data_IF_305944498268
#
_entry.id   IF_305944498268
#
_cell.length_a   1.000
_cell.length_b   1.000
_cell.length_c   1.000
_cell.angle_alpha   90.00
_cell.angle_beta   90.00
_cell.angle_gamma   90.00
#
_symmetry.space_group_name_H-M   'P 1'
#
loop_
_entity.id
_entity.type
_entity.pdbx_description
1 polymer ?
#
# COMPACT_ATOMS: atom_id res chain seq x y z
N UNK A 1 21.10 42.21 -8.46
CA UNK A 1 19.72 42.29 -7.95
C UNK A 1 19.55 40.25 -7.68
N UNK A 2 20.63 39.96 -6.61
CA UNK A 2 21.15 38.74 -6.97
C UNK A 2 21.00 38.16 -5.67
N UNK A 3 20.13 38.45 -4.91
CA UNK A 3 19.52 37.65 -3.29
C UNK A 3 18.82 36.93 -3.43
N UNK A 4 18.02 36.59 -4.39
CA UNK A 4 16.45 35.57 -4.51
C UNK A 4 17.28 34.14 -4.71
N UNK A 5 18.31 33.77 -5.13
CA UNK A 5 18.66 32.69 -5.58
C UNK A 5 19.10 31.25 -4.14
N UNK A 6 18.72 31.92 -3.33
CA UNK A 6 18.62 30.32 -2.26
C UNK A 6 17.26 30.67 -2.11
N UNK A 7 16.73 30.03 -2.87
CA UNK A 7 15.80 29.42 -2.11
C UNK A 7 15.56 28.46 -1.48
N UNK A 8 14.79 28.68 -0.81
CA UNK A 8 14.31 28.09 1.19
C UNK A 8 14.08 26.65 0.41
N UNK A 9 15.26 25.43 1.18
CA UNK A 9 15.37 23.77 0.74
C UNK A 9 14.22 23.37 1.59
N UNK A 10 13.07 24.37 1.71
CA UNK A 10 11.69 23.33 2.40
C UNK A 10 11.91 21.87 1.95
N UNK A 11 12.17 20.63 3.47
CA UNK A 11 12.08 19.23 3.01
C UNK A 11 10.76 18.93 4.08
N UNK A 12 9.85 18.36 3.01
CA UNK A 12 8.56 18.02 3.62
C UNK A 12 8.61 16.51 4.35
N UNK A 13 8.93 16.02 5.82
CA UNK A 13 8.46 14.65 6.09
C UNK A 13 7.61 13.95 6.27
N UNK A 14 7.63 13.05 5.78
CA UNK A 14 5.95 12.21 5.99
C UNK A 14 6.78 10.77 6.59
N UNK A 15 6.75 9.86 7.92
CA UNK A 15 6.58 9.09 7.72
C UNK A 15 4.95 7.77 8.28
N UNK A 16 5.45 6.73 8.43
CA UNK A 16 4.69 5.75 8.54
C UNK A 16 3.97 5.91 9.98
N UNK A 17 2.74 5.95 9.98
CA UNK A 17 2.12 6.42 11.18
C UNK A 17 2.18 5.33 12.50
N UNK A 18 3.84 4.75 12.93
CA UNK A 18 4.23 3.97 13.69
C UNK A 18 4.98 4.22 14.28
N UNK A 19 5.11 4.14 15.51
CA UNK A 19 6.07 4.66 16.50
C UNK A 19 7.22 4.71 15.90
N UNK A 20 7.99 3.21 15.47
CA UNK A 20 9.28 3.24 15.46
C UNK A 20 9.30 4.04 13.94
N UNK A 21 8.42 3.79 13.02
CA UNK A 21 8.91 4.88 12.02
C UNK A 21 9.45 6.33 11.79
N UNK A 22 8.25 6.71 12.67
CA UNK A 22 8.29 8.48 13.41
C UNK A 22 9.29 8.68 14.25
N UNK A 23 10.24 7.85 15.27
CA UNK A 23 11.42 7.71 15.94
C UNK A 23 12.45 7.93 14.66
N UNK A 24 12.59 6.75 14.23
CA UNK A 24 13.57 6.78 13.25
C UNK A 24 13.86 8.02 12.31
N UNK A 25 12.93 8.14 11.14
CA UNK A 25 12.64 9.21 10.72
C UNK A 25 12.57 10.83 11.73
N UNK A 26 12.01 11.25 12.58
CA UNK A 26 12.81 11.91 13.56
C UNK A 26 13.85 12.16 13.96
N UNK A 27 14.68 11.20 14.42
CA UNK A 27 16.02 10.95 13.92
C UNK A 27 17.37 11.36 13.18
N UNK A 28 16.45 11.18 12.12
CA UNK A 28 17.33 11.66 10.81
C UNK A 28 17.16 12.37 10.36
N UNK A 29 15.85 13.43 10.31
CA UNK A 29 15.75 14.93 10.32
C UNK A 29 16.84 15.24 11.47
N UNK A 30 16.91 15.21 12.84
CA UNK A 30 17.64 15.93 13.56
C UNK A 30 19.26 16.11 12.83
N UNK A 31 19.69 14.83 12.71
CA UNK A 31 21.28 14.73 11.59
C UNK A 31 20.99 15.78 10.72
N UNK A 32 19.72 15.71 10.21
CA UNK A 32 20.01 16.68 8.79
C UNK A 32 19.41 17.75 9.06
N UNK A 33 19.51 18.41 10.13
CA UNK A 33 19.14 19.78 10.53
C UNK A 33 20.50 20.41 11.17
N UNK A 34 21.02 19.30 11.18
CA UNK A 34 22.31 19.61 12.32
C UNK A 34 23.41 19.63 11.22
N UNK A 35 23.45 19.19 9.77
CA UNK A 35 24.28 19.03 9.17
C UNK A 35 24.16 19.65 7.80
N UNK A 36 23.25 20.32 7.81
CA UNK A 36 22.62 21.51 7.21
C UNK A 36 21.93 22.63 7.86
N UNK A 37 22.19 23.85 8.12
CA UNK A 37 21.52 25.12 8.83
C UNK A 37 20.55 25.62 7.88
N UNK A 38 20.76 25.81 6.26
CA UNK A 38 19.98 26.28 5.19
C UNK A 38 18.52 25.17 5.53
N UNK A 39 18.15 24.10 5.77
CA UNK A 39 17.38 23.24 5.47
C UNK A 39 16.02 23.90 6.45
N UNK A 40 14.60 24.07 5.99
CA UNK A 40 13.46 24.19 6.42
C UNK A 40 13.05 22.88 6.47
N UNK A 41 13.35 22.45 7.70
CA UNK A 41 12.47 20.59 7.77
C UNK A 41 11.22 20.80 8.46
N UNK A 42 10.00 20.29 8.03
CA UNK A 42 8.64 19.90 8.32
C UNK A 42 7.87 18.56 8.58
N UNK A 43 8.21 18.03 9.54
CA UNK A 43 7.98 16.96 9.57
C UNK A 43 6.65 16.76 10.71
N UNK A 44 5.67 15.91 9.45
CA UNK A 44 4.12 15.77 9.48
C UNK A 44 4.00 14.31 10.56
N UNK A 45 2.69 14.67 11.08
CA UNK A 45 2.50 13.40 11.73
C UNK A 45 0.85 13.52 11.72
N UNK A 46 0.02 12.98 12.61
CA UNK A 46 -1.64 12.70 13.01
C UNK A 46 -1.31 13.72 13.59
N UNK A 47 -2.96 14.28 13.96
CA UNK A 47 -2.96 15.22 15.59
C UNK A 47 -2.70 14.34 16.76
N UNK A 48 -3.34 12.87 16.65
CA UNK A 48 -2.85 12.46 17.75
C UNK A 48 -1.67 12.17 18.33
N UNK A 49 -0.49 11.73 17.03
CA UNK A 49 0.55 11.67 17.13
C UNK A 49 1.50 13.12 17.42
N UNK A 50 0.63 13.84 17.10
CA UNK A 50 1.45 15.46 17.50
C UNK A 50 1.39 15.68 19.24
N UNK A 51 0.31 14.66 19.85
CA UNK A 51 0.07 14.91 21.19
C UNK A 51 0.96 13.87 21.83
N UNK A 52 1.10 12.71 21.39
CA UNK A 52 2.19 11.63 21.93
C UNK A 52 3.26 11.49 22.20
N UNK A 53 4.00 12.43 20.65
CA UNK A 53 5.39 12.52 20.89
C UNK A 53 5.42 14.22 21.90
N UNK A 54 4.25 14.61 22.29
CA UNK A 54 4.82 16.00 23.64
C UNK A 54 5.28 17.08 22.66
N UNK A 55 5.38 18.27 23.11
CA UNK A 55 6.32 19.61 23.17
C UNK A 55 7.58 18.51 23.13
N UNK A 56 8.47 18.67 22.16
CA UNK A 56 9.58 17.92 21.95
C UNK A 56 10.27 19.31 22.44
N UNK A 57 11.73 19.33 22.70
CA UNK A 57 12.80 19.99 22.40
C UNK A 57 12.96 19.88 21.01
N UNK A 58 12.08 20.00 20.21
CA UNK A 58 12.67 19.61 18.43
C UNK A 58 13.69 20.95 18.33
N UNK A 59 14.92 20.79 17.50
CA UNK A 59 15.38 21.57 17.09
C UNK A 59 14.60 22.92 16.58
N UNK A 60 15.18 24.11 16.71
CA UNK A 60 14.74 25.41 16.10
C UNK A 60 14.61 25.43 14.50
N UNK A 61 15.02 24.23 13.80
CA UNK A 61 14.80 23.84 12.73
C UNK A 61 14.09 22.84 11.72
N UNK A 62 13.43 22.13 13.21
CA UNK A 62 12.31 21.18 12.44
C UNK A 62 10.72 21.95 13.36
N UNK A 63 9.96 21.94 12.46
CA UNK A 63 8.73 22.48 12.39
C UNK A 63 7.21 21.37 12.00
N UNK A 64 7.15 20.79 13.55
CA UNK A 64 6.21 19.97 13.41
C UNK A 64 5.13 19.91 13.23
N UNK A 65 4.28 19.50 11.97
CA UNK A 65 2.55 19.88 11.43
C UNK A 65 1.96 18.58 11.66
N UNK A 66 0.50 18.72 11.81
CA UNK A 66 -0.08 17.32 11.99
C UNK A 66 -1.30 17.26 10.36
N UNK A 67 -1.95 16.28 10.29
CA UNK A 67 -3.24 16.40 9.02
C UNK A 67 -3.86 15.35 10.25
N UNK A 68 -5.27 15.65 9.88
CA UNK A 68 -6.49 15.34 11.07
C UNK A 68 -5.67 13.77 11.07
N UNK A 69 -6.33 13.08 12.36
CA UNK A 69 -6.68 11.75 12.61
C UNK A 69 -7.78 10.79 11.56
N UNK A 70 -7.21 10.35 10.54
CA UNK A 70 -8.01 9.72 9.85
C UNK A 70 -8.08 8.27 9.71
N UNK A 71 -6.71 7.98 10.73
CA UNK A 71 -6.54 6.60 10.38
C UNK A 71 -6.96 5.80 12.11
N UNK A 72 -7.11 4.70 12.36
CA UNK A 72 -7.00 4.04 13.88
C UNK A 72 -6.03 4.36 14.93
N UNK A 73 -6.72 4.80 16.17
CA UNK A 73 -5.62 5.00 17.20
C UNK A 73 -4.49 4.47 17.26
N UNK A 74 -3.49 5.27 17.70
CA UNK A 74 -2.15 4.31 18.40
C UNK A 74 -2.47 3.01 18.94
N UNK A 75 -3.29 3.58 19.77
CA UNK A 75 -3.41 2.24 21.12
C UNK A 75 -4.51 1.08 20.69
N UNK A 76 -5.07 1.37 19.84
CA UNK A 76 -6.16 0.50 19.36
C UNK A 76 -5.81 -0.84 18.04
N UNK A 77 -5.06 -0.05 17.51
CA UNK A 77 -5.24 -0.39 15.52
C UNK A 77 -4.29 -2.23 16.09
N UNK A 78 -3.45 -2.33 16.78
CA UNK A 78 -3.12 -3.64 16.74
C UNK A 78 -4.52 -4.56 16.73
N UNK A 79 -5.17 -4.54 17.66
CA UNK A 79 -6.58 -5.25 16.88
C UNK A 79 -7.70 -5.53 15.43
N UNK A 80 -6.97 -3.98 14.74
CA UNK A 80 -7.47 -4.45 13.54
C UNK A 80 -6.36 -4.10 12.50
N UNK A 81 -5.20 -4.39 12.23
CA UNK A 81 -3.94 -4.05 11.48
C UNK A 81 -4.22 -3.89 10.11
N UNK A 82 -5.44 -4.94 9.82
CA UNK A 82 -5.70 -4.85 8.59
C UNK A 82 -6.64 -3.14 7.96
N UNK A 83 -7.42 -2.80 8.77
CA UNK A 83 -8.04 -1.51 9.10
C UNK A 83 -7.37 -0.33 9.12
N UNK A 84 -6.28 -0.77 9.65
CA UNK A 84 -5.16 0.43 9.96
C UNK A 84 -4.40 0.41 8.68
N UNK A 85 -4.07 -0.09 8.03
CA UNK A 85 -3.31 -0.33 6.75
C UNK A 85 -4.40 0.47 5.52
N UNK A 86 -5.42 -0.09 5.28
CA UNK A 86 -6.54 0.29 4.51
C UNK A 86 -6.36 2.35 4.68
N UNK A 87 -6.93 2.46 6.25
CA UNK A 87 -7.21 4.05 6.45
C UNK A 87 -5.91 4.64 5.75
N UNK A 88 -4.43 4.04 6.47
CA UNK A 88 -3.26 4.94 6.14
C UNK A 88 -3.40 5.35 4.12
N UNK A 89 -3.47 4.14 3.54
CA UNK A 89 -3.42 4.31 2.07
C UNK A 89 -4.64 4.56 1.37
N UNK A 90 -5.91 4.81 2.00
CA UNK A 90 -7.20 5.53 1.64
C UNK A 90 -7.79 7.07 2.07
N UNK A 91 -7.02 7.58 3.24
CA UNK A 91 -7.54 8.47 3.87
C UNK A 91 -6.06 9.29 3.85
N UNK A 92 -4.93 8.99 4.47
CA UNK A 92 -4.14 10.20 4.37
C UNK A 92 -3.50 10.81 3.52
N UNK A 93 -3.84 10.58 2.26
CA UNK A 93 -2.98 11.55 0.90
C UNK A 93 -3.58 12.14 1.26
N UNK A 94 -5.12 12.67 1.07
CA UNK A 94 -5.67 14.42 0.44
C UNK A 94 -5.47 14.76 1.97
N UNK A 95 -5.39 14.73 3.17
CA UNK A 95 -4.86 15.54 4.19
C UNK A 95 -3.58 15.95 4.16
N UNK A 96 -3.02 14.86 3.53
CA UNK A 96 -1.63 15.68 3.74
C UNK A 96 -1.06 16.42 2.33
N UNK A 97 -1.65 16.11 1.08
CA UNK A 97 -1.66 17.05 -0.02
C UNK A 97 -2.49 18.66 0.11
N UNK A 98 -3.38 18.60 0.90
CA UNK A 98 -4.01 19.97 1.61
C UNK A 98 -2.90 20.57 2.60
N UNK A 99 -2.36 20.19 3.19
CA UNK A 99 -1.08 20.14 4.15
C UNK A 99 0.10 21.20 3.54
N UNK A 100 0.68 20.48 2.56
CA UNK A 100 1.45 21.03 1.31
C UNK A 100 0.75 22.00 0.61
N UNK A 101 -0.34 22.49 0.33
CA UNK A 101 -0.90 23.28 -0.20
C UNK A 101 -0.57 24.31 0.89
N UNK A 102 -0.78 24.71 1.88
CA UNK A 102 -0.61 25.55 3.35
C UNK A 102 0.41 25.99 3.69
N UNK A 103 1.29 24.96 3.28
CA UNK A 103 2.85 25.37 3.95
C UNK A 103 3.69 26.40 3.25
N UNK A 104 4.24 27.50 4.30
CA UNK A 104 5.10 28.37 3.63
C UNK A 104 6.08 28.67 4.42
N UNK A 105 7.52 28.06 3.66
CA UNK A 105 7.57 28.53 2.24
C UNK A 105 6.81 26.96 1.47
N UNK A 106 6.77 27.38 0.44
CA UNK A 106 6.65 26.09 -0.41
C UNK A 106 7.67 24.66 -0.24
N UNK A 107 6.92 23.38 -0.41
CA UNK A 107 7.88 22.24 0.07
C UNK A 107 8.77 22.19 -1.54
N UNK A 108 9.92 21.91 -1.00
CA UNK A 108 10.80 22.20 -2.61
C UNK A 108 11.08 20.44 -2.79
N UNK A 109 10.88 19.25 -1.67
CA UNK A 109 11.37 18.11 -1.47
C UNK A 109 10.17 17.84 -0.85
N UNK A 110 10.17 16.21 -1.00
CA UNK A 110 9.34 15.05 -0.05
C UNK A 110 10.22 14.08 0.48
N UNK A 111 9.87 14.17 1.93
CA UNK A 111 11.31 13.11 2.30
C UNK A 111 10.07 11.80 3.30
N UNK A 112 9.60 10.47 1.92
CA UNK A 112 8.63 9.71 2.29
C UNK A 112 9.42 8.40 3.31
N UNK A 113 8.34 7.73 3.84
CA UNK A 113 8.25 6.90 4.29
C UNK A 113 7.96 5.59 3.48
N UNK A 114 8.68 4.35 3.03
CA UNK A 114 8.65 3.68 1.62
C UNK A 114 7.23 3.11 1.50
N UNK A 115 6.24 2.92 2.85
CA UNK A 115 5.57 2.01 3.45
C UNK A 115 4.43 3.15 3.04
N UNK A 116 4.74 4.08 2.71
CA UNK A 116 3.43 5.21 2.07
C UNK A 116 3.57 5.17 0.49
N UNK A 117 3.09 4.60 -0.55
CA UNK A 117 3.02 3.98 -1.91
C UNK A 117 2.28 5.23 -2.63
N UNK A 118 1.27 6.03 -1.61
CA UNK A 118 0.86 7.52 -2.42
C UNK A 118 1.81 8.21 -2.67
N UNK A 119 2.74 8.39 -1.37
CA UNK A 119 3.65 9.56 -1.84
C UNK A 119 4.15 9.90 -3.02
N UNK A 120 4.77 8.79 -3.65
CA UNK A 120 5.70 8.80 -4.91
C UNK A 120 4.34 9.49 -6.32
N UNK A 121 3.20 8.69 -6.12
CA UNK A 121 1.96 9.49 -7.14
C UNK A 121 2.09 11.26 -6.57
N UNK A 122 1.41 11.04 -5.54
CA UNK A 122 1.11 12.43 -4.96
C UNK A 122 2.37 13.53 -5.48
N UNK A 123 3.95 13.02 -5.12
CA UNK A 123 5.11 14.06 -5.09
C UNK A 123 5.18 14.47 -7.04
N UNK A 124 4.61 13.24 -8.19
CA UNK A 124 4.95 13.52 -9.16
C UNK A 124 3.76 14.20 -9.84
N UNK A 125 2.26 14.27 -9.16
CA UNK A 125 1.06 14.69 -9.70
C UNK A 125 1.36 16.73 -9.11
N UNK A 126 2.02 16.88 -7.94
CA UNK A 126 2.71 18.32 -7.67
C UNK A 126 4.05 18.75 -8.07
N UNK A 127 4.61 17.74 -8.93
CA UNK A 127 6.00 17.93 -9.86
C UNK A 127 6.50 18.74 -8.28
N UNK A 128 6.68 17.67 -7.35
CA UNK A 128 7.59 17.97 -5.79
C UNK A 128 8.54 16.41 -6.19
N UNK A 129 10.16 16.82 -6.11
CA UNK A 129 10.98 15.22 -6.00
C UNK A 129 10.67 15.31 -4.94
N UNK A 130 10.61 13.51 -5.12
CA UNK A 130 10.29 12.48 -3.29
C UNK A 130 11.68 11.81 -3.18
N UNK A 131 12.08 11.39 -1.88
CA UNK A 131 12.79 10.45 -1.93
C UNK A 131 12.12 9.14 -0.89
N UNK A 132 12.21 8.12 -0.97
CA UNK A 132 12.21 7.21 -0.08
C UNK A 132 12.77 6.72 0.69
N UNK A 133 12.27 6.65 2.04
CA UNK A 133 13.71 6.34 3.54
C UNK A 133 12.53 4.75 3.78
N UNK A 134 13.62 3.97 4.13
CA UNK A 134 13.07 2.74 4.57
C UNK A 134 13.87 2.90 5.85
N UNK A 135 13.16 3.07 7.14
CA UNK A 135 13.62 2.76 8.10
C UNK A 135 13.65 1.54 9.21
N UNK A 136 14.10 0.68 8.56
CA UNK A 136 13.78 -1.05 8.84
C UNK A 136 15.30 -1.81 8.52
N UNK A 137 15.51 -2.71 8.70
CA UNK A 137 16.59 -3.51 8.39
C UNK A 137 16.69 -3.82 6.81
N UNK A 138 17.88 -3.56 6.05
CA UNK A 138 18.09 -3.98 4.37
C UNK A 138 17.54 -5.22 4.08
N UNK A 139 17.81 -6.06 5.11
CA UNK A 139 17.28 -7.48 4.83
C UNK A 139 15.49 -7.30 4.55
N UNK A 140 14.88 -6.80 5.44
CA UNK A 140 13.18 -6.72 4.99
C UNK A 140 13.05 -6.06 3.98
N UNK A 141 13.65 -5.18 3.44
CA UNK A 141 14.04 -4.36 2.27
C UNK A 141 13.83 -5.04 1.23
N UNK A 142 15.16 -6.16 0.84
CA UNK A 142 15.54 -6.95 0.07
C UNK A 142 14.25 -7.69 -0.13
N UNK A 143 13.31 -8.47 0.72
CA UNK A 143 12.56 -9.28 1.11
C UNK A 143 11.21 -8.80 0.73
N UNK A 144 10.85 -7.44 0.81
CA UNK A 144 9.78 -6.76 0.26
C UNK A 144 9.73 -6.43 -1.08
N UNK A 145 10.82 -5.60 -1.50
CA UNK A 145 11.23 -5.89 -3.04
C UNK A 145 11.12 -7.09 -3.62
N UNK A 146 11.77 -8.22 -3.65
CA UNK A 146 11.77 -9.27 -4.02
C UNK A 146 10.43 -10.42 -3.53
N UNK A 147 9.57 -10.26 -2.87
CA UNK A 147 8.50 -10.91 -2.11
C UNK A 147 8.02 -11.52 -3.51
N UNK A 148 7.94 -11.67 -4.61
CA UNK A 148 7.61 -12.13 -6.10
C UNK A 148 8.14 -13.19 -6.10
N UNK A 149 9.07 -13.44 -5.56
CA UNK A 149 10.50 -14.62 -5.96
C UNK A 149 9.96 -15.67 -4.74
N UNK A 150 9.70 -14.96 -3.83
CA UNK A 150 9.49 -16.50 -2.24
C UNK A 150 7.97 -16.39 -2.67
N UNK A 151 7.03 -15.75 -3.30
CA UNK A 151 5.94 -16.82 -3.93
C UNK A 151 6.02 -17.69 -5.12
N UNK A 152 6.87 -17.20 -6.15
CA UNK A 152 6.94 -17.59 -7.54
C UNK A 152 7.49 -19.09 -7.26
N UNK A 153 9.03 -18.95 -6.48
CA UNK A 153 9.45 -20.54 -5.60
C UNK A 153 8.83 -21.33 -4.92
N UNK A 154 7.51 -20.73 -4.66
CA UNK A 154 6.74 -22.16 -3.44
C UNK A 154 7.29 -21.43 -2.01
N UNK A 155 8.20 -20.71 -1.33
CA UNK A 155 8.68 -20.02 -0.10
C UNK A 155 7.23 -19.28 0.06
N UNK A 156 6.46 -19.23 -0.43
CA UNK A 156 5.30 -18.64 0.57
C UNK A 156 4.23 -19.21 0.08
N UNK A 157 2.97 -19.36 0.68
CA UNK A 157 3.15 -18.90 2.58
C UNK A 157 4.07 -20.08 3.34
N UNK A 158 4.69 -19.16 4.18
CA UNK A 158 5.55 -20.15 5.12
C UNK A 158 4.23 -20.91 6.17
N UNK A 159 4.12 -21.87 5.92
CA UNK A 159 3.85 -23.01 7.49
C UNK A 159 3.95 -21.91 8.63
N UNK A 160 3.45 -20.96 9.40
CA UNK A 160 3.05 -20.26 10.73
C UNK A 160 3.16 -20.76 11.81
N UNK A 161 2.34 -21.69 11.86
CA UNK A 161 2.37 -22.78 12.93
C UNK A 161 3.20 -22.64 14.42
N UNK A 162 5.03 -22.89 13.98
CA UNK A 162 5.33 -22.81 14.56
C UNK A 162 5.96 -20.89 15.17
N UNK A 163 5.56 -20.39 14.17
CA UNK A 163 6.17 -18.87 15.01
C UNK A 163 4.92 -17.57 14.54
N UNK A 164 5.19 -17.06 15.92
CA UNK A 164 3.86 -15.98 15.80
C UNK A 164 5.09 -14.57 15.16
N UNK A 165 4.90 -14.74 13.99
CA UNK A 165 5.61 -13.22 13.05
C UNK A 165 4.28 -13.12 12.08
N UNK A 166 3.57 -12.24 12.95
CA UNK A 166 2.30 -12.05 12.38
C UNK A 166 2.83 -10.30 11.89
N UNK A 167 3.76 -9.90 11.74
CA UNK A 167 4.17 -8.80 11.58
C UNK A 167 5.49 -8.18 10.98
N UNK A 168 5.62 -8.61 9.65
CA UNK A 168 6.39 -8.26 8.57
C UNK A 168 5.72 -8.28 7.61
N UNK A 169 5.41 -9.25 7.12
CA UNK A 169 4.94 -9.73 5.27
C UNK A 169 3.59 -9.23 4.93
N UNK A 170 2.62 -8.20 5.47
CA UNK A 170 1.43 -8.20 4.66
C UNK A 170 1.28 -7.27 3.92
N UNK A 171 2.28 -6.70 3.25
CA UNK A 171 2.53 -5.77 2.37
C UNK A 171 1.49 -6.40 0.79
N UNK A 172 1.46 -7.70 0.70
CA UNK A 172 0.87 -8.67 -0.58
C UNK A 172 -0.10 -8.88 -0.05
N UNK A 173 -1.02 -8.62 1.08
CA UNK A 173 -2.23 -9.38 1.13
C UNK A 173 -3.25 -8.50 1.20
N UNK A 174 -3.54 -7.46 0.74
CA UNK A 174 -4.61 -6.58 -0.19
C UNK A 174 -3.86 -6.14 -1.37
N UNK A 175 -4.65 -6.96 -2.22
CA UNK A 175 -4.15 -6.69 -3.55
C UNK A 175 -5.44 -5.43 -4.09
N UNK A 176 -5.52 -4.29 -4.12
CA UNK A 176 -6.15 -3.14 -4.49
C UNK A 176 -6.55 -3.32 -6.30
N UNK A 177 -7.45 -3.15 -6.28
CA UNK A 177 -8.18 -3.95 -7.29
C UNK A 177 -9.50 -2.35 -7.49
N UNK A 178 -9.70 -2.41 -9.10
CA UNK A 178 -10.47 -1.55 -9.61
C UNK A 178 -11.61 -2.47 -10.50
N UNK A 179 -12.95 -2.87 -10.20
CA UNK A 179 -13.74 -3.48 -10.49
C UNK A 179 -13.88 -2.67 -11.88
N UNK A 180 -13.50 -3.29 -13.47
CA UNK A 180 -13.76 -2.86 -14.96
C UNK A 180 -14.96 -3.46 -15.48
N UNK A 181 -15.23 -4.89 -14.63
CA UNK A 181 -16.16 -5.44 -15.36
C UNK A 181 -16.93 -6.13 -14.66
N UNK A 182 -18.07 -6.34 -14.27
CA UNK A 182 -18.74 -7.16 -13.67
C UNK A 182 -19.77 -8.35 -13.91
N UNK A 183 -19.95 -9.34 -14.31
CA UNK A 183 -20.79 -10.56 -15.19
C UNK A 183 -20.81 -10.01 -16.53
N UNK A 184 -19.61 -10.14 -17.31
CA UNK A 184 -19.44 -9.02 -18.62
C UNK A 184 -19.98 -7.56 -19.04
N UNK A 185 -20.18 -6.75 -18.02
CA UNK A 185 -20.97 -5.34 -18.25
C UNK A 185 -19.83 -4.55 -17.59
N UNK A 186 -19.43 -3.35 -18.29
CA UNK A 186 -18.67 -2.51 -17.91
C UNK A 186 -19.23 -1.88 -16.40
N UNK A 187 -17.96 -2.25 -15.63
CA UNK A 187 -18.46 -1.19 -13.96
C UNK A 187 -18.66 0.52 -14.10
N UNK A 188 -18.96 1.17 -14.27
CA UNK A 188 -18.61 2.23 -14.06
C UNK A 188 -17.93 3.02 -12.86
N UNK A 189 -17.89 2.42 -11.81
CA UNK A 189 -17.38 2.51 -10.45
C UNK A 189 -15.78 2.45 -10.41
N UNK A 190 -15.14 3.54 -10.55
CA UNK A 190 -13.47 3.29 -10.71
C UNK A 190 -12.94 3.14 -8.65
N UNK A 191 -14.08 2.51 -8.17
CA UNK A 191 -13.77 2.52 -6.56
C UNK A 191 -12.90 1.33 -6.74
N UNK A 192 -11.82 1.66 -5.17
CA UNK A 192 -11.03 0.73 -5.00
C UNK A 192 -11.54 -0.22 -3.94
N UNK A 193 -11.42 -1.70 -4.54
CA UNK A 193 -11.80 -2.99 -4.00
C UNK A 193 -10.14 -3.40 -3.25
N UNK A 194 -10.34 -4.54 -2.37
CA UNK A 194 -9.25 -5.20 -2.25
C UNK A 194 -9.58 -6.67 -2.39
N UNK A 195 -8.99 -7.42 -3.36
CA UNK A 195 -9.23 -8.51 -3.27
C UNK A 195 -7.84 -9.26 -2.53
N UNK A 196 -8.51 -10.04 -1.88
CA UNK A 196 -8.01 -11.07 -1.09
C UNK A 196 -7.92 -12.59 -1.22
N UNK A 197 -6.62 -13.25 -1.59
CA UNK A 197 -6.66 -14.53 -1.92
C UNK A 197 -5.84 -15.59 -0.68
N UNK A 198 -6.97 -15.75 -0.18
CA UNK A 198 -6.47 -16.72 1.70
C UNK A 198 -6.84 -18.58 1.09
N UNK A 199 -6.64 -19.05 1.69
CA UNK A 199 -5.76 -20.38 1.86
C UNK A 199 -6.90 -21.16 1.68
N UNK A 200 -8.22 -20.74 2.01
CA UNK A 200 -9.53 -21.62 1.55
C UNK A 200 -10.59 -20.86 0.81
N UNK A 201 -10.47 -20.04 0.50
CA UNK A 201 -11.10 -18.76 -0.59
C UNK A 201 -10.55 -17.86 -0.27
N UNK A 202 -11.12 -16.90 -1.82
CA UNK A 202 -11.46 -15.85 -2.43
C UNK A 202 -12.21 -14.35 -1.89
N UNK A 203 -12.01 -13.60 -1.30
CA UNK A 203 -12.75 -12.24 -1.28
C UNK A 203 -12.51 -10.91 -2.18
N UNK A 204 -13.94 -10.23 -2.19
CA UNK A 204 -13.40 -9.01 -2.48
C UNK A 204 -14.18 -8.28 -1.96
N UNK A 205 -13.71 -7.61 -1.45
CA UNK A 205 -14.47 -6.44 -0.70
C UNK A 205 -13.96 -5.16 -0.88
N UNK A 206 -15.29 -4.07 -0.59
CA UNK A 206 -15.05 -2.36 -0.33
C UNK A 206 -15.55 -1.57 0.92
N UNK A 207 -14.02 -1.51 1.42
CA UNK A 207 -14.51 -0.79 2.75
C UNK A 207 -14.86 -2.37 3.86
N UNK A 208 -15.82 -2.10 4.66
CA UNK A 208 -16.40 -2.90 5.43
C UNK A 208 -17.98 -4.56 4.61
N UNK A 209 -18.02 -3.46 3.24
CA UNK A 209 -18.63 -4.16 2.72
C UNK A 209 -18.03 -5.51 1.52
N UNK A 210 -18.50 -7.14 1.74
CA UNK A 210 -18.38 -8.19 1.20
C UNK A 210 -18.96 -7.50 -0.12
N UNK A 211 -18.57 -7.51 -1.46
CA UNK A 211 -18.66 -7.57 -2.79
C UNK A 211 -18.74 -9.42 -3.16
N UNK A 212 -17.83 -10.14 -2.91
CA UNK A 212 -17.67 -11.65 -3.33
C UNK A 212 -16.57 -12.39 -1.91
N UNK A 213 -17.32 -13.10 -1.71
CA UNK A 213 -16.68 -13.99 -0.48
C UNK A 213 -17.02 -15.64 -1.02
N UNK A 214 -15.96 -16.25 -1.91
CA UNK A 214 -16.75 -17.58 -2.42
C UNK A 214 -15.10 -18.81 -1.76
N UNK A 215 -15.86 -20.02 -1.20
CA UNK A 215 -14.83 -20.84 -1.18
C UNK A 215 -14.05 -21.27 -2.65
N UNK A 216 -13.04 -21.96 -2.73
CA UNK A 216 -12.62 -22.42 -3.56
C UNK A 216 -13.44 -23.60 -3.90
N UNK A 217 -13.96 -23.79 -5.30
CA UNK A 217 -14.58 -24.83 -6.04
C UNK A 217 -14.40 -25.44 -7.62
N UNK A 218 -14.32 -26.09 -8.08
CA UNK A 218 -14.81 -26.67 -9.32
C UNK A 218 -15.35 -25.56 -10.74
N UNK A 219 -16.52 -24.69 -9.98
CA UNK A 219 -16.85 -23.79 -10.70
C UNK A 219 -16.31 -22.38 -10.58
N UNK A 220 -15.59 -22.40 -9.49
CA UNK A 220 -14.61 -21.00 -9.85
C UNK A 220 -13.37 -20.96 -10.93
N UNK A 221 -12.99 -20.06 -11.76
CA UNK A 221 -12.12 -19.91 -12.66
C UNK A 221 -11.49 -18.38 -12.58
N UNK A 222 -10.07 -18.51 -13.03
CA UNK A 222 -9.15 -17.44 -12.83
C UNK A 222 -8.42 -17.51 -13.53
N UNK A 223 -7.81 -16.17 -14.53
CA UNK A 223 -6.76 -15.99 -14.78
C UNK A 223 -6.65 -14.73 -15.71
N UNK A 224 -5.96 -15.00 -16.13
CA UNK A 224 -5.27 -13.19 -16.74
C UNK A 224 -6.34 -12.39 -18.38
N UNK A 225 -6.37 -11.40 -18.18
CA UNK A 225 -7.39 -10.99 -19.32
C UNK A 225 -6.40 -10.93 -20.62
N UNK A 226 -6.65 -11.66 -21.54
CA UNK A 226 -6.30 -11.59 -22.98
C UNK A 226 -6.70 -10.37 -24.12
N UNK A 227 -5.46 -9.58 -24.48
CA UNK A 227 -5.82 -8.35 -24.94
C UNK A 227 -5.05 -7.15 -25.35
N UNK A 228 -4.98 -6.44 -26.34
CA UNK A 228 -3.93 -5.85 -26.48
C UNK A 228 -3.55 -4.23 -25.68
N UNK A 229 -2.71 -4.06 -25.37
CA UNK A 229 -2.41 -3.05 -24.52
C UNK A 229 -2.05 -3.28 -23.00
N UNK A 230 -1.65 -1.94 -21.93
CA UNK A 230 -1.19 -2.60 -20.76
C UNK A 230 -2.64 -2.66 -19.56
N UNK A 231 -4.06 -2.08 -20.13
CA UNK A 231 -5.08 -2.15 -19.25
C UNK A 231 -5.16 -4.27 -19.53
N UNK A 232 -5.25 -4.53 -20.44
CA UNK A 232 -5.01 -6.15 -20.28
C UNK A 232 -4.14 -6.82 -19.59
N UNK A 233 -3.19 -5.85 -19.51
CA UNK A 233 -1.98 -6.92 -18.52
C UNK A 233 -1.88 -7.15 -17.45
N UNK A 234 -2.76 -5.51 -17.03
CA UNK A 234 -3.19 -5.32 -15.33
C UNK A 234 -4.20 -6.46 -15.05
N UNK A 235 -5.05 -6.49 -15.85
CA UNK A 235 -6.45 -7.58 -15.48
C UNK A 235 -6.27 -8.42 -15.29
N UNK A 236 -6.97 -9.38 -14.28
CA UNK A 236 -7.50 -10.57 -13.97
C UNK A 236 -8.99 -10.40 -14.47
N UNK A 237 -9.29 -12.01 -14.74
CA UNK A 237 -10.60 -12.26 -14.56
C UNK A 237 -10.87 -13.29 -13.42
N UNK A 238 -11.89 -13.39 -12.84
CA UNK A 238 -12.58 -13.96 -11.59
C UNK A 238 -13.79 -14.35 -11.60
N UNK A 239 -14.20 -15.50 -11.92
CA UNK A 239 -15.34 -16.13 -11.93
C UNK A 239 -15.49 -17.05 -10.76
N UNK A 240 -16.50 -15.83 -9.40
CA UNK A 240 -16.39 -16.33 -8.08
C UNK A 240 -17.57 -17.48 -7.92
N UNK A 241 -18.30 -17.94 -8.79
CA UNK A 241 -19.18 -18.64 -8.72
C UNK A 241 -20.16 -18.32 -9.94
N UNK A 242 -20.97 -19.47 -10.51
CA UNK A 242 -22.30 -19.47 -11.87
C UNK A 242 -22.49 -17.77 -11.42
N UNK A 243 -22.76 -17.51 -12.39
CA UNK A 243 -23.66 -16.01 -12.47
C UNK A 243 -22.88 -15.30 -11.80
N UNK A 244 -21.65 -15.08 -11.45
CA UNK A 244 -21.17 -14.24 -10.62
C UNK A 244 -19.03 -14.35 -10.99
N UNK A 245 -19.02 -13.03 -11.57
CA UNK A 245 -18.00 -13.00 -12.36
C UNK A 245 -17.19 -11.04 -12.48
N UNK A 246 -15.96 -11.67 -12.52
CA UNK A 246 -15.75 -9.53 -11.99
C UNK A 246 -14.15 -9.64 -13.06
N UNK A 247 -13.95 -9.01 -13.80
CA UNK A 247 -12.59 -8.27 -14.24
C UNK A 247 -12.18 -7.12 -13.36
N UNK A 248 -10.86 -7.27 -12.74
CA UNK A 248 -10.13 -6.79 -11.66
C UNK A 248 -8.98 -6.52 -12.28
N UNK A 249 -8.91 -5.09 -12.59
CA UNK A 249 -7.72 -4.32 -12.92
C UNK A 249 -6.51 -4.12 -11.72
N UNK A 250 -5.38 -4.58 -11.85
CA UNK A 250 -4.05 -4.03 -10.95
C UNK A 250 -3.88 -2.46 -11.23
N UNK A 251 -2.95 -2.04 -10.31
CA UNK A 251 -1.92 -1.41 -10.63
C UNK A 251 -0.51 -1.78 -11.42
N UNK A 252 -0.04 -2.56 -10.88
CA UNK A 252 0.89 -3.41 -11.46
C UNK A 252 0.44 -4.81 -12.24
N UNK A 253 0.81 -5.29 -13.51
CA UNK A 253 1.22 -6.40 -13.75
C UNK A 253 1.50 -7.64 -12.86
N UNK A 254 2.62 -7.07 -12.28
CA UNK A 254 3.58 -8.48 -10.88
C UNK A 254 2.28 -8.38 -10.32
N UNK A 255 1.55 -7.73 -9.45
CA UNK A 255 0.41 -8.03 -8.51
C UNK A 255 -0.50 -9.11 -8.49
N UNK A 256 -0.73 -8.59 -10.33
CA UNK A 256 -2.03 -9.28 -10.68
C UNK A 256 -1.04 -10.93 -10.89
N UNK A 257 0.31 -10.61 -11.43
CA UNK A 257 0.91 -11.98 -11.82
C UNK A 257 0.60 -13.25 -10.51
N UNK A 258 1.02 -12.32 -9.41
CA UNK A 258 1.32 -13.06 -8.01
C UNK A 258 -0.18 -13.39 -7.39
N UNK A 259 -1.24 -12.74 -7.93
CA UNK A 259 -2.35 -12.86 -6.92
C UNK A 259 -3.20 -14.59 -7.77
N UNK A 260 -2.96 -14.45 -9.26
CA UNK A 260 -3.59 -15.59 -9.85
C UNK A 260 -2.61 -17.07 -9.63
N UNK A 261 -1.07 -16.76 -9.27
CA UNK A 261 -0.40 -17.81 -8.58
C UNK A 261 -0.47 -18.24 -7.60
N UNK A 262 -0.94 -17.56 -6.32
CA UNK A 262 -1.44 -18.06 -5.05
C UNK A 262 -2.53 -18.43 -5.15
N UNK A 263 -3.82 -17.81 -5.96
CA UNK A 263 -4.87 -18.38 -5.65
C UNK A 263 -4.83 -19.58 -6.51
N UNK A 264 -3.91 -20.01 -7.53
CA UNK A 264 -4.07 -21.51 -8.10
C UNK A 264 -3.52 -22.40 -7.42
N UNK A 265 -1.74 -22.09 -6.61
CA UNK A 265 -1.88 -23.14 -5.14
C UNK A 265 -2.62 -23.03 -3.86
N UNK A 266 -3.14 -22.14 -3.28
CA UNK A 266 -4.41 -22.76 -2.61
C UNK A 266 -5.71 -23.51 -2.60
N UNK A 267 -6.04 -23.19 -4.06
CA UNK A 267 -6.78 -24.12 -4.42
C UNK A 267 -6.67 -25.57 -4.88
N UNK A 268 -4.99 -25.57 -5.18
CA UNK A 268 -4.41 -26.89 -5.37
C UNK A 268 -4.36 -27.47 -4.00
N UNK A 269 -4.04 -26.67 -3.02
CA UNK A 269 -4.11 -27.62 -1.05
C UNK A 269 -5.34 -27.56 -1.00
N UNK A 270 -6.55 -27.12 -1.61
CA UNK A 270 -7.81 -27.80 -1.32
C UNK A 270 -8.21 -28.69 -2.71
N UNK A 271 -7.21 -29.75 -3.08
CA UNK A 271 -8.15 -30.32 -4.65
C UNK A 271 -8.82 -29.62 -5.24
N UNK A 272 -8.54 -28.47 -5.37
CA UNK A 272 -9.55 -27.57 -7.04
C UNK A 272 -8.33 -27.48 -7.55
N UNK A 273 -8.83 -27.31 -8.85
CA UNK A 273 -7.41 -26.71 -10.36
C UNK A 273 -8.81 -25.70 -10.77
N UNK A 274 -8.07 -24.23 -10.23
CA UNK A 274 -8.20 -23.23 -11.15
C UNK A 274 -7.85 -23.04 -12.44
N UNK A 275 -8.72 -22.96 -13.53
CA UNK A 275 -8.25 -23.17 -14.96
C UNK A 275 -9.15 -21.25 -15.68
N UNK A 276 -8.64 -21.06 -16.55
CA UNK A 276 -9.44 -20.19 -17.54
C UNK A 276 -10.76 -20.45 -18.19
N UNK A 277 -11.62 -19.72 -18.67
CA UNK A 277 -12.39 -20.20 -19.73
C UNK A 277 -12.06 -20.73 -20.44
N UNK A 278 -12.57 -21.71 -20.96
CA UNK A 278 -12.11 -23.00 -22.19
C UNK A 278 -10.73 -23.67 -21.74
N UNK A 279 -10.12 -23.34 -21.14
CA UNK A 279 -9.15 -24.45 -20.25
C UNK A 279 -9.59 -25.96 -19.81
N UNK A 280 -9.39 -26.80 -20.66
CA UNK A 280 -9.64 -27.73 -19.97
C UNK A 280 -9.14 -28.75 -19.00
N UNK A 281 -9.79 -28.91 -17.92
CA UNK A 281 -9.22 -29.67 -17.04
C UNK A 281 -8.17 -30.77 -16.91
N UNK A 282 -7.21 -31.07 -16.76
CA UNK A 282 -6.79 -32.26 -17.06
C UNK A 282 -8.02 -33.17 -16.01
N UNK A 283 -8.41 -34.18 -16.82
CA UNK A 283 -9.09 -35.72 -16.33
C UNK A 283 -8.32 -36.02 -14.87
#
# INVERSE_FOLDING_TARGET
>A
MDSQLFASRHVVIIPHPSRSHINAMLNFSKLLASSNGGLHLTFVVTEEWLGLIGSPAAPRNIRLRSIPNVIPSEFVRGADFVGFFQAIHSKMEGPFEELLERLEPTASFILADTLLSWALELGKRREIPVASFWPIAASTFALHLHFHMLVTNGHFPIDTSAFDVSMPFFVLLFLWVVISQMNGQDHPSQSIHVFHVGKMRIKLRKGWMTKAKEPYSSSMQLCGVRGGGNAAAQALFWQAKKGLSFTLAFEAERDRNAAIMLARRYAFDCNIMLAGPGDRSPL
#
